data_IF_154094674227
#
_entry.id   IF_154094674227
#
_cell.length_a   1.000
_cell.length_b   1.000
_cell.length_c   1.000
_cell.angle_alpha   90.00
_cell.angle_beta   90.00
_cell.angle_gamma   90.00
#
_symmetry.space_group_name_H-M   'P 1'
#
loop_
_entity.id
_entity.type
_entity.pdbx_description
1 polymer ?
#
# COMPACT_ATOMS: atom_id res chain seq x y z
N UNK A 1 25.19 -19.88 -2.98
CA UNK A 1 24.63 -20.17 -3.94
C UNK A 1 23.05 -21.20 -3.87
N UNK A 2 22.39 -21.10 -4.48
CA UNK A 2 20.99 -22.02 -3.56
C UNK A 2 20.53 -22.69 -5.23
N UNK A 3 20.40 -24.09 -4.42
CA UNK A 3 19.63 -25.14 -5.51
C UNK A 3 18.44 -25.69 -5.45
N UNK A 4 17.85 -25.67 -6.64
CA UNK A 4 16.34 -26.62 -6.40
C UNK A 4 16.94 -27.81 -6.03
N UNK A 5 16.09 -28.72 -4.60
CA UNK A 5 15.73 -30.34 -4.35
C UNK A 5 14.43 -30.04 -3.51
N UNK A 6 14.45 -31.50 -4.50
CA UNK A 6 13.01 -32.34 -4.00
C UNK A 6 12.95 -32.98 -2.89
N UNK A 7 14.01 -33.21 -2.49
CA UNK A 7 14.34 -34.22 -1.03
C UNK A 7 13.99 -33.12 0.25
N UNK A 8 14.03 -31.42 0.21
CA UNK A 8 13.70 -30.94 1.36
C UNK A 8 12.35 -31.19 1.60
N UNK A 9 11.53 -32.10 0.87
CA UNK A 9 10.24 -31.93 0.96
C UNK A 9 9.42 -33.49 1.02
N UNK A 10 10.62 -34.50 1.34
CA UNK A 10 10.13 -35.69 1.38
C UNK A 10 9.47 -35.92 2.77
N UNK A 11 9.70 -35.34 3.15
CA UNK A 11 8.74 -35.64 4.82
C UNK A 11 7.57 -34.82 4.86
N UNK A 12 6.95 -34.15 3.58
CA UNK A 12 5.82 -33.23 3.59
C UNK A 12 4.56 -34.04 3.01
N UNK A 13 3.38 -34.42 3.98
CA UNK A 13 2.17 -34.98 3.15
C UNK A 13 1.71 -33.93 1.83
N UNK A 14 0.93 -34.36 1.16
CA UNK A 14 -0.01 -33.91 0.18
C UNK A 14 -0.60 -33.09 1.21
N UNK A 15 -1.30 -31.70 0.42
CA UNK A 15 -1.89 -31.22 1.09
C UNK A 15 -3.44 -31.39 0.10
N UNK A 16 -4.57 -32.32 0.88
CA UNK A 16 -5.47 -32.41 0.30
C UNK A 16 -6.30 -31.36 0.18
N UNK A 17 -6.74 -30.66 1.14
CA UNK A 17 -7.53 -29.28 0.25
C UNK A 17 -7.30 -28.54 -1.11
N UNK A 18 -6.08 -29.29 -1.39
CA UNK A 18 -6.18 -28.62 -3.05
C UNK A 18 -5.75 -29.60 -4.00
N UNK A 19 -6.35 -29.77 -5.22
CA UNK A 19 -5.99 -30.38 -6.20
C UNK A 19 -4.63 -30.62 -6.76
N UNK A 20 -3.69 -31.74 -6.37
CA UNK A 20 -2.15 -31.73 -6.59
C UNK A 20 -2.17 -32.67 -8.38
N UNK A 21 -1.35 -32.00 -8.67
CA UNK A 21 -1.18 -32.91 -10.45
C UNK A 21 0.29 -33.44 -10.75
N UNK A 22 0.51 -33.39 -11.94
CA UNK A 22 1.98 -33.51 -11.78
C UNK A 22 3.01 -32.57 -11.97
N UNK A 23 2.29 -31.58 -12.48
CA UNK A 23 3.29 -29.89 -12.68
C UNK A 23 2.81 -29.35 -11.67
N UNK A 24 2.19 -29.46 -10.71
CA UNK A 24 1.75 -28.25 -9.66
C UNK A 24 1.42 -29.29 -8.22
N UNK A 25 2.02 -29.11 -7.41
CA UNK A 25 2.36 -29.66 -5.76
C UNK A 25 1.42 -29.16 -5.06
N UNK A 26 0.64 -29.60 -4.07
CA UNK A 26 0.22 -29.13 -2.76
C UNK A 26 0.77 -29.88 -1.83
N UNK A 27 1.42 -29.53 -0.68
CA UNK A 27 2.11 -30.04 0.32
C UNK A 27 2.13 -28.91 1.60
N UNK A 28 1.78 -29.59 2.85
CA UNK A 28 1.66 -29.40 4.01
C UNK A 28 2.25 -29.90 5.19
N UNK A 29 3.08 -29.38 6.22
CA UNK A 29 3.63 -29.82 7.56
C UNK A 29 3.15 -28.66 8.84
N UNK A 30 2.06 -29.77 9.87
CA UNK A 30 1.22 -28.66 10.64
C UNK A 30 0.94 -27.19 9.74
N UNK A 31 1.29 -25.89 10.04
CA UNK A 31 0.35 -24.91 9.69
C UNK A 31 1.39 -24.47 8.29
N UNK A 32 2.65 -25.09 7.85
CA UNK A 32 3.08 -24.50 6.58
C UNK A 32 2.15 -24.91 5.62
N UNK A 33 2.75 -24.54 4.54
CA UNK A 33 2.00 -24.62 3.28
C UNK A 33 3.30 -24.57 2.51
N UNK A 34 3.30 -25.46 1.28
CA UNK A 34 4.14 -25.40 -0.16
C UNK A 34 3.62 -25.92 -1.32
N UNK A 35 3.50 -25.05 -1.98
CA UNK A 35 3.26 -25.17 -3.95
C UNK A 35 4.35 -25.25 -4.60
N UNK A 36 4.48 -26.27 -4.81
CA UNK A 36 5.91 -26.46 -6.26
C UNK A 36 5.14 -26.54 -7.63
N UNK A 37 5.02 -25.16 -8.70
CA UNK A 37 4.97 -25.49 -9.59
C UNK A 37 6.04 -25.59 -10.73
N UNK A 38 5.62 -26.52 -11.67
CA UNK A 38 6.94 -26.64 -12.65
C UNK A 38 6.07 -26.32 -13.73
N UNK A 39 7.13 -25.00 -14.51
CA UNK A 39 6.37 -24.44 -16.01
C UNK A 39 7.64 -25.40 -16.54
N UNK A 40 7.38 -24.73 -17.82
CA UNK A 40 8.49 -25.26 -18.92
C UNK A 40 9.79 -24.67 -19.08
N UNK A 41 10.26 -23.76 -18.30
CA UNK A 41 12.01 -23.59 -18.22
C UNK A 41 11.92 -22.73 -16.79
N UNK A 42 11.13 -23.01 -15.71
CA UNK A 42 11.30 -22.87 -14.24
C UNK A 42 10.71 -23.58 -13.41
N UNK A 43 11.36 -23.71 -12.26
CA UNK A 43 10.60 -24.10 -10.89
C UNK A 43 10.09 -23.16 -10.03
N UNK A 44 8.93 -22.78 -9.54
CA UNK A 44 8.22 -21.60 -8.79
C UNK A 44 7.82 -22.88 -6.98
N UNK A 45 8.48 -22.56 -6.38
CA UNK A 45 8.36 -23.14 -4.97
C UNK A 45 7.53 -21.62 -4.14
N UNK A 46 6.51 -22.10 -3.74
CA UNK A 46 5.64 -20.61 -2.76
C UNK A 46 5.20 -21.45 -1.76
N UNK A 47 5.98 -20.94 -0.53
CA UNK A 47 5.87 -20.76 1.22
C UNK A 47 4.81 -19.87 1.60
N UNK A 48 4.01 -20.46 2.74
CA UNK A 48 3.10 -19.47 3.48
C UNK A 48 2.56 -20.48 4.56
N UNK A 49 2.13 -19.88 5.55
CA UNK A 49 1.45 -20.25 6.65
C UNK A 49 -0.14 -20.51 6.67
N UNK A 50 -0.60 -20.86 7.30
CA UNK A 50 -2.03 -21.26 7.41
C UNK A 50 -3.15 -20.25 8.57
N UNK A 51 -2.06 -18.92 8.87
CA UNK A 51 -2.74 -18.46 9.77
C UNK A 51 -2.69 -17.15 9.29
N UNK A 52 -1.47 -16.29 8.47
CA UNK A 52 -1.40 -15.26 8.08
C UNK A 52 -1.34 -14.71 6.57
N UNK A 53 -0.34 -13.89 6.34
CA UNK A 53 -1.02 -13.32 5.01
C UNK A 53 0.76 -13.13 3.67
N UNK A 54 1.43 -13.61 4.82
CA UNK A 54 3.09 -13.69 4.15
C UNK A 54 3.46 -14.89 3.28
N UNK A 55 3.71 -14.57 1.91
CA UNK A 55 4.14 -15.53 1.43
C UNK A 55 5.40 -15.33 0.90
N UNK A 56 5.79 -16.49 1.14
CA UNK A 56 8.11 -16.61 0.28
C UNK A 56 7.98 -17.34 -1.30
N UNK A 57 8.46 -16.86 -2.35
CA UNK A 57 8.30 -17.54 -3.19
C UNK A 57 9.97 -17.68 -3.64
N UNK A 58 10.52 -18.57 -4.10
CA UNK A 58 11.58 -18.98 -4.74
C UNK A 58 11.26 -19.49 -6.52
N UNK A 59 12.28 -18.75 -7.00
CA UNK A 59 11.92 -19.16 -8.27
C UNK A 59 13.94 -19.79 -9.05
N UNK A 60 12.93 -21.27 -9.35
CA UNK A 60 14.61 -21.32 -10.09
C UNK A 60 14.44 -21.89 -11.52
N UNK A 61 15.43 -21.99 -11.99
CA UNK A 61 15.95 -22.51 -13.88
C UNK A 61 15.51 -23.79 -13.66
N UNK A 62 15.05 -24.14 -14.59
CA UNK A 62 13.93 -26.02 -14.65
C UNK A 62 15.61 -26.77 -15.00
N UNK A 63 16.04 -26.23 -15.67
CA UNK A 63 17.43 -27.19 -16.60
C UNK A 63 18.55 -26.86 -15.70
N UNK A 64 18.86 -26.12 -14.85
CA UNK A 64 20.28 -25.75 -14.23
C UNK A 64 20.04 -26.08 -12.38
N UNK A 65 18.52 -26.04 -12.31
CA UNK A 65 18.11 -25.67 -10.63
C UNK A 65 18.37 -24.48 -9.84
N UNK A 66 19.58 -24.00 -10.51
CA UNK A 66 20.11 -22.55 -9.66
C UNK A 66 18.79 -21.57 -9.41
N UNK A 67 18.82 -20.80 -8.41
CA UNK A 67 17.88 -20.13 -7.69
C UNK A 67 17.90 -18.34 -8.78
N UNK A 68 17.12 -18.31 -9.34
CA UNK A 68 17.10 -16.78 -10.29
C UNK A 68 16.37 -15.94 -9.71
N UNK A 69 15.40 -16.11 -8.78
CA UNK A 69 14.67 -14.96 -8.04
C UNK A 69 13.67 -15.32 -6.66
N UNK A 70 13.88 -14.57 -5.55
CA UNK A 70 13.66 -14.69 -4.18
C UNK A 70 12.87 -13.19 -4.02
N UNK A 71 10.99 -13.31 -3.34
CA UNK A 71 10.46 -12.57 -3.63
C UNK A 71 9.38 -13.05 -2.17
N UNK A 72 9.13 -11.59 -1.42
CA UNK A 72 8.13 -11.93 -0.22
C UNK A 72 6.80 -11.17 -0.77
N UNK A 73 5.88 -11.57 -0.32
CA UNK A 73 4.87 -11.13 -0.62
C UNK A 73 4.20 -10.83 0.94
N UNK A 74 3.32 -9.67 1.16
CA UNK A 74 2.11 -9.60 1.89
C UNK A 74 0.67 -9.61 0.93
N UNK A 75 -0.19 -10.77 0.70
CA UNK A 75 -1.45 -10.90 0.22
C UNK A 75 -0.57 -11.27 -1.55
N UNK A 76 -1.05 -10.41 -1.99
CA UNK A 76 -0.45 -10.29 -3.61
C UNK A 76 0.34 -9.43 -3.50
N UNK A 77 0.91 -8.60 -3.18
CA UNK A 77 2.24 -7.06 -3.32
C UNK A 77 3.03 -7.83 -2.88
N UNK A 78 4.84 -7.42 -3.56
CA UNK A 78 5.72 -7.39 -2.74
C UNK A 78 6.19 -7.03 -1.85
N UNK A 79 7.01 -7.04 -0.76
CA UNK A 79 7.65 -6.54 0.61
C UNK A 79 8.89 -6.71 0.87
N UNK A 80 9.79 -5.85 1.48
CA UNK A 80 11.23 -5.94 1.87
C UNK A 80 11.91 -5.96 0.65
N UNK A 81 13.12 -6.57 0.95
CA UNK A 81 14.34 -6.55 -0.07
C UNK A 81 13.26 -8.16 -1.16
N UNK A 82 13.49 -7.53 -2.28
CA UNK A 82 13.08 -8.82 -3.29
C UNK A 82 14.88 -9.21 -4.11
N UNK A 83 15.62 -10.17 -4.48
CA UNK A 83 16.70 -10.39 -4.69
C UNK A 83 16.59 -11.47 -6.09
N UNK A 84 17.14 -10.93 -7.12
CA UNK A 84 17.42 -11.41 -8.24
C UNK A 84 18.91 -12.11 -8.71
N UNK A 85 19.06 -13.11 -8.87
CA UNK A 85 20.28 -13.82 -9.57
C UNK A 85 20.38 -14.00 -11.32
N UNK A 86 21.88 -14.01 -11.51
CA UNK A 86 21.79 -14.62 -12.98
C UNK A 86 22.02 -16.25 -13.23
N UNK A 87 22.45 -16.29 -14.34
CA UNK A 87 22.07 -18.23 -14.38
C UNK A 87 23.76 -19.25 -13.39
N UNK A 88 24.46 -18.44 -13.41
CA UNK A 88 25.99 -18.48 -12.40
C UNK A 88 25.58 -18.56 -10.56
N UNK A 89 24.12 -18.16 -10.57
CA UNK A 89 23.68 -18.19 -9.13
C UNK A 89 24.12 -16.84 -7.93
N UNK A 90 24.54 -15.64 -9.12
CA UNK A 90 24.96 -14.33 -8.15
C UNK A 90 24.32 -13.33 -8.61
N UNK A 91 24.07 -13.26 -7.69
CA UNK A 91 23.42 -12.37 -7.24
C UNK A 91 23.27 -10.48 -8.05
N UNK A 92 22.81 -9.95 -9.34
CA UNK A 92 22.68 -9.08 -9.65
C UNK A 92 21.20 -8.20 -9.14
N UNK A 93 20.85 -7.73 -8.75
CA UNK A 93 19.47 -7.08 -8.17
C UNK A 93 19.07 -7.07 -7.02
N UNK A 94 19.05 -5.94 -6.17
CA UNK A 94 18.26 -6.41 -5.16
C UNK A 94 17.16 -4.84 -5.42
N UNK A 95 16.06 -5.29 -4.97
CA UNK A 95 14.86 -4.25 -4.78
C UNK A 95 13.81 -4.21 -3.54
N UNK A 96 14.17 -3.09 -2.62
CA UNK A 96 13.15 -2.83 -1.95
C UNK A 96 12.57 -2.26 -2.10
N UNK A 97 11.59 -2.99 -1.84
CA UNK A 97 9.71 -2.96 -2.29
C UNK A 97 9.18 -1.97 -0.73
N UNK A 98 9.54 -1.88 0.22
CA UNK A 98 9.13 -1.35 1.50
C UNK A 98 9.79 0.54 1.60
N UNK A 99 10.91 0.84 0.54
CA UNK A 99 11.92 2.05 0.02
C UNK A 99 10.76 3.09 0.45
N UNK A 100 9.35 3.07 -0.59
CA UNK A 100 8.64 4.23 -0.52
C UNK A 100 7.50 4.25 0.45
N UNK A 101 7.97 3.41 1.38
CA UNK A 101 6.46 3.27 2.21
C UNK A 101 7.38 4.01 3.54
N UNK A 102 7.22 4.54 4.02
CA UNK A 102 7.98 5.03 5.75
C UNK A 102 7.07 5.09 6.37
N UNK A 103 5.72 5.44 6.35
CA UNK A 103 4.77 4.34 7.31
C UNK A 103 4.48 3.05 6.55
N UNK A 104 4.76 2.35 7.79
CA UNK A 104 5.64 0.72 7.47
C UNK A 104 4.20 -0.06 7.50
N UNK A 105 4.01 -1.32 6.86
CA UNK A 105 2.82 -1.99 6.76
C UNK A 105 2.50 -2.84 8.15
N UNK A 106 3.69 -2.43 9.53
CA UNK A 106 3.43 -2.89 10.62
C UNK A 106 2.79 -2.47 11.31
N UNK A 107 2.89 -0.96 10.97
CA UNK A 107 1.93 0.15 11.35
C UNK A 107 0.41 0.03 10.89
N UNK A 108 0.17 -0.41 9.47
CA UNK A 108 -1.23 -0.24 8.97
C UNK A 108 -1.74 -1.42 9.39
N UNK A 109 -0.43 -2.74 9.62
CA UNK A 109 -1.50 -3.40 10.47
C UNK A 109 -2.38 -2.95 12.12
N UNK A 110 -1.09 -2.35 12.60
CA UNK A 110 -1.68 -1.95 14.14
C UNK A 110 -2.63 -0.67 13.88
N UNK A 111 -2.55 0.10 13.16
CA UNK A 111 -3.78 1.14 12.75
C UNK A 111 -5.13 0.51 12.58
N UNK A 112 -5.09 -0.42 11.92
CA UNK A 112 -6.72 -1.43 11.33
C UNK A 112 -7.08 -1.98 12.54
N UNK A 113 -6.03 -2.85 13.54
CA UNK A 113 -6.36 -3.03 14.37
C UNK A 113 -7.17 -2.81 15.66
N UNK A 114 -6.54 -1.14 15.53
CA UNK A 114 -6.82 -0.52 16.58
C UNK A 114 -8.04 0.18 16.30
N UNK A 115 -8.16 0.72 15.13
CA UNK A 115 -9.53 1.52 14.87
C UNK A 115 -10.74 0.74 14.05
N UNK A 116 -10.37 -0.35 13.74
CA UNK A 116 -11.56 -1.20 13.20
C UNK A 116 -12.01 -2.46 14.26
N UNK A 117 -10.72 -3.09 14.99
CA UNK A 117 -10.89 -4.30 15.49
C UNK A 117 -10.70 -5.07 14.72
N UNK A 118 -9.76 -5.08 12.90
CA UNK A 118 -9.66 -6.29 12.18
C UNK A 118 -8.17 -6.57 12.26
N UNK A 119 -7.99 -7.41 12.21
CA UNK A 119 -6.22 -8.15 12.53
C UNK A 119 -6.19 -8.03 10.51
N UNK A 120 -5.78 -7.04 9.48
CA UNK A 120 -5.48 -7.98 8.62
C UNK A 120 -4.31 -8.48 8.51
N UNK A 121 -3.67 -8.93 9.06
CA UNK A 121 -2.51 -9.86 8.56
C UNK A 121 -3.37 -11.86 9.19
N UNK A 122 -4.68 -11.72 9.78
CA UNK A 122 -5.50 -13.10 9.88
C UNK A 122 -5.73 -13.13 8.49
N UNK A 123 -5.51 -14.14 8.04
CA UNK A 123 -5.76 -14.78 6.55
C UNK A 123 -7.25 -15.36 6.89
N UNK A 124 -7.89 -16.22 7.99
CA UNK A 124 -9.23 -16.47 7.76
C UNK A 124 -10.57 -14.92 7.75
N UNK A 125 -9.68 -13.92 8.34
CA UNK A 125 -10.45 -12.53 7.36
C UNK A 125 -10.51 -11.87 6.41
N UNK A 126 -11.74 -11.66 6.14
CA UNK A 126 -12.10 -11.45 4.90
C UNK A 126 -11.80 -9.77 4.27
N UNK A 127 -10.50 -10.00 4.01
CA UNK A 127 -9.50 -8.20 4.02
C UNK A 127 -8.98 -8.76 2.76
N UNK A 128 -8.90 -7.41 2.02
CA UNK A 128 -7.69 -7.25 1.22
C UNK A 128 -6.97 -5.62 1.25
N UNK A 129 -5.84 -6.01 1.22
CA UNK A 129 -4.99 -5.04 1.04
C UNK A 129 -4.07 -4.91 0.00
N UNK A 130 -3.44 -3.97 -1.12
CA UNK A 130 -2.77 -3.49 -1.73
C UNK A 130 -1.88 -1.98 -1.65
N UNK A 131 -0.83 -2.09 -1.99
CA UNK A 131 0.06 -1.18 -2.37
C UNK A 131 0.01 -0.51 -3.79
N UNK A 132 -0.20 0.54 -3.80
CA UNK A 132 0.17 1.36 -5.28
C UNK A 132 1.34 2.89 -5.02
N UNK A 133 1.89 3.37 -5.97
CA UNK A 133 2.73 4.36 -6.45
C UNK A 133 2.21 4.46 -8.07
N UNK A 134 0.62 5.54 -7.54
CA UNK A 134 0.33 5.82 -9.22
C UNK A 134 0.33 7.18 -9.48
N UNK A 135 0.67 7.37 -10.60
CA UNK A 135 1.67 8.12 -11.82
C UNK A 135 0.80 9.73 -10.94
N UNK A 136 -0.29 9.93 -11.33
CA UNK A 136 -0.95 11.09 -10.76
C UNK A 136 -0.63 11.79 -9.52
N UNK A 137 -0.70 10.87 -8.40
CA UNK A 137 -0.52 11.40 -7.26
C UNK A 137 0.97 11.26 -6.45
N UNK A 138 1.48 10.53 -7.33
CA UNK A 138 3.01 10.17 -7.20
C UNK A 138 3.21 10.00 -5.45
N UNK A 139 2.53 9.37 -5.27
CA UNK A 139 2.82 8.72 -3.79
C UNK A 139 2.07 7.58 -3.50
N UNK A 140 3.25 6.80 -2.48
CA UNK A 140 2.90 5.70 -2.12
C UNK A 140 1.33 5.53 -1.24
N UNK A 141 0.61 4.42 -1.38
CA UNK A 141 -0.72 4.73 -1.01
C UNK A 141 -0.78 3.07 -0.36
N UNK A 142 -1.48 2.96 0.42
CA UNK A 142 -2.54 1.37 1.06
C UNK A 142 -3.70 1.50 0.86
N UNK A 143 -4.19 0.61 0.16
CA UNK A 143 -5.49 0.75 -0.50
C UNK A 143 -5.97 -0.67 0.70
N UNK A 144 -7.09 -0.77 1.68
CA UNK A 144 -7.74 -1.64 2.20
C UNK A 144 -8.79 -1.34 2.46
N UNK A 145 -9.44 -3.02 2.44
CA UNK A 145 -10.90 -3.50 2.00
C UNK A 145 -11.44 -4.19 2.73
N UNK A 146 -11.91 -3.76 3.88
CA UNK A 146 -12.66 -4.18 5.03
C UNK A 146 -13.93 -4.88 4.66
N UNK A 147 -14.10 -6.15 5.35
CA UNK A 147 -15.88 -6.31 5.73
C UNK A 147 -16.60 -5.56 6.03
N UNK A 148 -17.58 -4.93 5.40
CA UNK A 148 -18.46 -4.06 5.93
C UNK A 148 -19.18 -4.36 6.84
N UNK A 149 -19.81 -4.06 8.20
CA UNK A 149 -20.50 -4.43 9.27
C UNK A 149 -21.89 -4.67 8.64
N UNK A 150 -22.23 -3.68 7.94
CA UNK A 150 -23.79 -3.21 7.51
C UNK A 150 -24.98 -3.83 6.93
N UNK A 151 -23.64 -4.79 5.56
CA UNK A 151 -24.16 -5.50 4.84
C UNK A 151 -23.73 -6.71 4.03
N UNK A 152 -24.15 -7.23 4.32
CA UNK A 152 -23.01 -8.32 3.08
C UNK A 152 -22.74 -8.21 1.63
N UNK A 153 -21.65 -8.41 1.48
CA UNK A 153 -21.08 -7.99 0.03
C UNK A 153 -20.56 -6.38 -0.44
N UNK A 154 -21.26 -5.91 0.87
CA UNK A 154 -20.36 -4.18 0.34
C UNK A 154 -18.86 -4.70 1.49
N UNK A 155 -17.89 -3.78 1.12
CA UNK A 155 -16.89 -3.58 1.69
C UNK A 155 -16.61 -2.04 2.10
N UNK A 156 -15.65 -1.98 3.09
CA UNK A 156 -15.63 -0.53 3.55
C UNK A 156 -14.26 -0.70 2.80
N UNK A 157 -14.14 0.82 2.39
CA UNK A 157 -12.66 0.96 1.63
C UNK A 157 -11.60 2.25 2.30
N UNK A 158 -10.66 2.19 2.33
CA UNK A 158 -9.57 3.31 3.46
C UNK A 158 -9.07 3.34 2.23
N UNK A 159 -8.25 4.41 1.99
CA UNK A 159 -6.90 4.83 1.52
C UNK A 159 -6.16 5.51 2.37
N UNK A 160 -4.85 4.98 2.58
CA UNK A 160 -3.91 5.35 3.82
C UNK A 160 -2.48 6.09 2.31
N UNK A 161 -2.24 7.19 3.04
CA UNK A 161 -0.69 7.72 2.61
C UNK A 161 0.32 7.03 3.30
N UNK A 162 1.34 6.09 2.26
CA UNK A 162 2.32 5.24 2.85
C UNK A 162 3.13 5.69 3.05
N UNK A 163 2.89 6.94 2.94
CA UNK A 163 4.78 7.83 3.66
C UNK A 163 3.99 8.05 5.32
N UNK A 164 3.04 8.81 5.46
CA UNK A 164 2.37 9.39 6.93
C UNK A 164 1.30 8.49 7.72
N UNK A 165 0.79 8.09 7.08
CA UNK A 165 -0.39 7.01 7.38
C UNK A 165 -1.88 7.43 7.46
N UNK A 166 -1.64 8.76 7.28
CA UNK A 166 -2.99 9.64 7.10
C UNK A 166 -3.99 8.73 6.35
N UNK A 167 -5.20 8.95 6.69
CA UNK A 167 -6.83 8.88 5.80
C UNK A 167 -6.84 9.10 4.88
N UNK A 168 -6.60 9.00 3.70
CA UNK A 168 -6.76 9.92 2.46
C UNK A 168 -7.91 10.18 1.97
N UNK A 169 -8.88 9.22 1.76
CA UNK A 169 -10.16 8.58 1.57
C UNK A 169 -11.21 7.61 1.73
N UNK A 170 -12.02 7.50 2.70
CA UNK A 170 -12.80 6.37 3.07
C UNK A 170 -14.34 6.37 2.06
N UNK A 171 -14.48 5.44 1.65
CA UNK A 171 -15.88 5.11 1.13
C UNK A 171 -16.36 3.49 1.44
N UNK A 172 -17.23 3.04 0.91
CA UNK A 172 -18.14 1.56 0.69
C UNK A 172 -18.30 1.77 -0.81
N UNK A 173 -18.31 0.59 -0.79
CA UNK A 173 -18.87 -0.29 -2.30
C UNK A 173 -18.86 -1.54 -2.44
N UNK A 174 -19.55 -1.90 -3.13
CA UNK A 174 -20.74 -3.11 -3.47
C UNK A 174 -19.68 -4.03 -4.12
N UNK A 175 -19.35 -5.25 -4.37
CA UNK A 175 -18.46 -5.78 -5.26
C UNK A 175 -19.42 -6.44 -6.45
N UNK A 176 -20.53 -6.22 -6.84
CA UNK A 176 -21.47 -6.83 -7.74
C UNK A 176 -21.92 -5.59 -8.12
N UNK A 177 -21.85 -4.40 -8.58
CA UNK A 177 -22.25 -3.58 -9.02
C UNK A 177 -21.30 -2.84 -9.96
N UNK A 178 -21.51 -3.97 -11.37
CA UNK A 178 -20.93 -3.54 -12.29
C UNK A 178 -20.86 -2.19 -12.95
N UNK A 179 -21.67 -1.00 -12.28
CA UNK A 179 -21.67 0.17 -12.83
C UNK A 179 -21.16 1.78 -11.74
N UNK A 180 -20.39 0.77 -10.78
CA UNK A 180 -19.82 1.33 -9.95
C UNK A 180 -18.34 1.55 -10.26
N UNK A 181 -18.10 3.17 -10.00
CA UNK A 181 -16.59 3.51 -10.40
C UNK A 181 -15.69 3.18 -9.54
N UNK A 182 -15.01 2.75 -9.52
CA UNK A 182 -13.51 1.84 -8.42
C UNK A 182 -13.60 3.08 -7.29
N UNK A 183 -13.58 2.63 -5.97
CA UNK A 183 -12.99 3.46 -4.91
C UNK A 183 -11.85 4.45 -5.07
N UNK A 184 -10.72 4.08 -5.63
CA UNK A 184 -9.55 5.02 -5.61
C UNK A 184 -9.97 6.20 -7.39
N UNK A 185 -10.52 5.79 -8.52
CA UNK A 185 -11.47 6.67 -9.21
C UNK A 185 -11.98 7.73 -8.70
N UNK A 186 -12.70 7.20 -7.54
CA UNK A 186 -13.66 8.56 -7.39
C UNK A 186 -12.94 8.93 -5.67
N UNK A 187 -11.66 8.88 -5.80
CA UNK A 187 -10.55 9.46 -4.84
C UNK A 187 -9.70 10.18 -5.67
N UNK A 188 -9.51 9.87 -7.34
CA UNK A 188 -9.08 10.78 -8.18
C UNK A 188 -10.01 11.77 -8.63
N UNK A 189 -11.13 11.55 -9.14
CA UNK A 189 -11.87 12.51 -9.26
C UNK A 189 -12.42 13.86 -8.44
N UNK A 190 -12.37 13.31 -7.16
CA UNK A 190 -12.35 14.18 -5.38
C UNK A 190 -10.97 15.12 -5.71
N UNK A 191 -10.07 14.76 -6.30
CA UNK A 191 -9.00 15.49 -6.52
C UNK A 191 -9.20 16.26 -7.49
N UNK A 192 -9.38 16.21 -8.56
CA UNK A 192 -9.69 16.63 -9.97
C UNK A 192 -11.04 17.71 -9.86
N UNK A 193 -11.67 17.93 -9.46
CA UNK A 193 -12.63 18.34 -8.53
C UNK A 193 -12.64 19.45 -7.71
N UNK A 194 -11.57 19.00 -6.78
CA UNK A 194 -11.28 20.24 -5.98
C UNK A 194 -10.20 20.74 -6.05
N UNK A 195 -9.42 20.83 -7.35
CA UNK A 195 -8.05 21.23 -8.24
C UNK A 195 -9.34 21.84 -9.24
N UNK A 196 -10.28 22.02 -9.67
CA UNK A 196 -11.17 22.86 -10.46
C UNK A 196 -11.93 23.60 -9.86
N UNK A 197 -12.28 23.77 -8.73
CA UNK A 197 -12.72 24.58 -6.92
C UNK A 197 -11.85 25.49 -7.35
N UNK A 198 -10.63 25.12 -6.62
CA UNK A 198 -9.65 25.89 -6.04
C UNK A 198 -9.45 26.60 -7.25
N UNK A 199 -8.84 26.39 -8.39
CA UNK A 199 -8.96 27.48 -9.33
C UNK A 199 -9.96 28.37 -10.23
N UNK A 200 -11.17 28.22 -9.69
CA UNK A 200 -12.49 28.33 -10.10
C UNK A 200 -12.44 29.91 -9.75
N UNK A 201 -13.16 30.89 -10.87
CA UNK A 201 -13.28 32.26 -10.28
C UNK A 201 -13.80 32.46 -9.05
N UNK A 202 -13.04 32.52 -7.90
CA UNK A 202 -13.93 33.80 -6.84
C UNK A 202 -14.29 34.28 -6.53
N UNK A 203 -13.41 35.78 -6.90
CA UNK A 203 -14.07 37.20 -6.28
C UNK A 203 -12.86 37.65 -7.47
N UNK A 204 -13.61 39.55 -7.23
CA UNK A 204 -12.75 40.57 -7.79
C UNK A 204 -12.66 41.57 -6.69
N UNK A 205 -11.29 41.95 -6.66
CA UNK A 205 -10.95 43.33 -5.37
C UNK A 205 -10.01 43.83 -5.91
N UNK A 206 -10.13 45.31 -5.64
CA UNK A 206 -9.26 46.33 -5.86
C UNK A 206 -8.73 46.20 -7.40
N UNK A 207 -9.58 45.35 -8.32
CA UNK A 207 -9.28 45.48 -9.47
C UNK A 207 -8.80 44.08 -10.58
N UNK A 208 -8.35 43.24 -8.89
CA UNK A 208 -7.48 42.04 -9.92
C UNK A 208 -8.72 41.00 -9.18
N UNK A 209 -8.65 40.23 -10.39
CA UNK A 209 -9.64 38.60 -10.10
C UNK A 209 -8.68 37.86 -9.57
N UNK A 210 -9.39 37.10 -8.67
CA UNK A 210 -9.10 35.89 -7.70
C UNK A 210 -9.76 34.47 -7.96
N UNK A 211 -8.89 33.71 -7.88
CA UNK A 211 -9.30 32.00 -8.16
C UNK A 211 -9.52 32.24 -6.31
N UNK A 212 -10.27 31.46 -5.81
CA UNK A 212 -10.04 30.49 -4.40
C UNK A 212 -9.05 30.41 -3.72
N UNK A 213 -8.16 29.54 -4.45
CA UNK A 213 -6.56 29.51 -3.84
C UNK A 213 -5.89 30.99 -3.62
N UNK A 214 -5.91 31.71 -4.83
CA UNK A 214 -5.32 32.87 -5.00
C UNK A 214 -5.81 33.44 -3.66
N UNK A 215 -6.88 34.18 -3.58
CA UNK A 215 -7.85 34.71 -2.28
C UNK A 215 -7.30 34.67 -1.11
N UNK A 216 -7.52 33.00 -0.93
CA UNK A 216 -6.98 32.36 0.44
C UNK A 216 -5.26 32.82 0.83
N UNK A 217 -4.71 32.57 -0.24
CA UNK A 217 -2.70 33.00 0.31
C UNK A 217 -2.95 34.08 0.55
N UNK A 218 -3.72 35.11 -0.39
CA UNK A 218 -3.72 36.66 -0.13
C UNK A 218 -4.43 37.13 1.17
N UNK A 219 -5.12 36.36 1.74
CA UNK A 219 -5.82 36.28 2.97
C UNK A 219 -4.58 36.28 4.26
N UNK A 220 -3.97 35.03 3.78
CA UNK A 220 -2.66 34.57 5.05
C UNK A 220 -1.74 35.68 4.64
N UNK A 221 -1.09 35.89 3.90
CA UNK A 221 -0.54 37.28 3.47
C UNK A 221 -0.77 38.30 4.53
N UNK A 222 -1.57 38.64 4.35
CA UNK A 222 -2.58 40.06 4.86
C UNK A 222 -2.59 39.85 6.13
N UNK A 223 -3.15 38.44 7.05
CA UNK A 223 -3.33 38.02 8.55
C UNK A 223 -1.19 38.22 8.47
N UNK A 224 -0.46 37.07 8.25
CA UNK A 224 0.99 37.17 8.59
C UNK A 224 1.45 38.97 8.66
N UNK A 225 1.24 39.72 7.79
CA UNK A 225 1.96 41.24 7.77
C UNK A 225 1.16 41.90 9.28
N UNK A 226 0.01 41.49 9.15
CA UNK A 226 -0.66 42.15 10.54
C UNK A 226 -0.08 41.95 11.76
N UNK A 227 0.07 40.85 11.74
CA UNK A 227 0.62 40.13 13.21
C UNK A 227 1.89 40.56 13.31
N UNK A 228 3.04 40.48 12.06
CA UNK A 228 4.20 41.34 12.13
C UNK A 228 4.06 42.72 12.71
N UNK A 229 3.35 43.43 11.71
CA UNK A 229 3.12 44.87 12.18
C UNK A 229 2.60 44.94 13.85
N UNK A 230 1.81 43.80 13.96
CA UNK A 230 1.50 44.28 15.91
C UNK A 230 2.34 43.89 16.55
N UNK A 231 3.35 42.81 16.75
CA UNK A 231 4.60 42.11 16.81
C UNK A 231 5.48 43.49 17.20
N UNK A 232 5.59 44.16 15.75
CA UNK A 232 6.91 45.13 15.81
C UNK A 232 6.37 46.36 16.61
N UNK A 233 4.87 46.83 16.37
CA UNK A 233 4.65 47.80 17.12
C UNK A 233 4.46 48.03 18.90
N UNK A 234 4.33 46.25 19.34
CA UNK A 234 4.51 46.30 20.49
C UNK A 234 6.01 46.23 21.21
N UNK A 235 6.88 45.77 19.94
CA UNK A 235 8.19 45.75 20.43
C UNK A 235 8.71 46.97 20.64
N UNK A 236 8.52 48.14 19.45
CA UNK A 236 8.95 49.48 20.30
C UNK A 236 8.19 50.24 21.29
N UNK A 237 6.48 49.79 21.52
CA UNK A 237 6.31 49.92 22.36
C UNK A 237 6.38 50.04 24.09
N UNK A 238 7.58 48.72 23.76
CA UNK A 238 7.74 48.32 24.89
C UNK A 238 9.14 48.86 25.72
N UNK A 239 9.52 49.58 24.16
CA UNK A 239 11.32 49.75 24.01
C UNK A 239 11.33 51.34 24.37
N UNK A 240 9.92 52.10 24.00
CA UNK A 240 9.70 54.02 24.22
C UNK A 240 8.98 53.87 25.90
N UNK A 241 8.71 52.89 26.16
CA UNK A 241 7.95 53.06 27.44
C UNK A 241 8.97 52.39 29.04
N UNK A 242 10.30 52.30 28.55
CA UNK A 242 11.27 52.05 29.57
C UNK A 242 11.85 53.18 30.41
N UNK A 243 10.90 54.02 30.94
CA UNK A 243 11.34 55.04 31.85
C UNK A 243 11.18 55.00 33.60
#
# INVERSE_FOLDING_TARGET
MEYFTIAKYQDWEIDQDWTSSENDKFLKKGNERVRITSHKNKIQIKRSLTFNRYTKTWIYDKKSAVLRAYVMCFNQFPIAIGKFYNENGILIKETDHDEPYSFSLKELILKIKKEHDIDIDDNKQNVVVSRRIEDKIKKPVYEVYLPSKDSIGKRDYILIDGTTGDVLFETAYYSHDNQLTPPFDQYLYSLESKEKEDNAYFKTYKGKSYTKIEWERFLDECHENYEERNTSINFWGNVLNRK
#
